data_IF_472526025826
#
_entry.id   IF_472526025826
#
_cell.length_a   1.000
_cell.length_b   1.000
_cell.length_c   1.000
_cell.angle_alpha   90.00
_cell.angle_beta   90.00
_cell.angle_gamma   90.00
#
_symmetry.space_group_name_H-M   'P 1'
#
loop_
_entity.id
_entity.type
_entity.pdbx_description
1 polymer ?
#
# COMPACT_ATOMS: atom_id res chain seq x y z
N UNK A 1 14.19 11.84 1.95
CA UNK A 1 14.06 10.82 1.38
C UNK A 1 14.19 9.62 2.16
N UNK A 2 14.19 8.41 2.24
CA UNK A 2 14.80 7.00 2.60
C UNK A 2 15.76 6.89 1.40
N UNK A 3 16.57 5.92 1.81
CA UNK A 3 17.68 5.44 0.58
C UNK A 3 16.38 4.31 0.11
N UNK A 4 16.19 4.05 -1.11
CA UNK A 4 15.51 3.28 -1.89
C UNK A 4 16.08 3.01 -3.52
N UNK A 5 16.30 1.66 -3.89
CA UNK A 5 16.63 1.49 -5.09
C UNK A 5 15.78 1.43 -5.94
N UNK A 6 14.31 1.67 -5.78
CA UNK A 6 13.21 1.47 -6.59
C UNK A 6 13.23 2.70 -7.35
N UNK A 7 12.50 2.28 -8.84
CA UNK A 7 12.36 3.03 -10.18
C UNK A 7 11.28 3.22 -10.30
N UNK A 8 10.33 3.91 -10.54
CA UNK A 8 10.46 5.78 -11.04
C UNK A 8 10.96 5.75 -9.14
N UNK A 9 11.94 7.01 -9.29
CA UNK A 9 12.17 7.38 -7.74
C UNK A 9 10.98 8.49 -7.43
N UNK A 10 10.66 8.42 -5.95
CA UNK A 10 9.81 9.36 -5.57
C UNK A 10 10.25 10.13 -5.03
N UNK A 11 10.06 11.58 -5.34
CA UNK A 11 10.76 12.94 -4.86
C UNK A 11 9.47 13.31 -3.48
N UNK A 12 10.01 14.31 -3.02
CA UNK A 12 8.84 14.97 -2.09
C UNK A 12 8.00 16.11 -2.64
N UNK A 13 8.26 16.39 -4.08
CA UNK A 13 7.29 16.76 -4.50
C UNK A 13 5.87 15.75 -5.03
N UNK A 14 6.25 14.97 -5.04
CA UNK A 14 5.35 13.83 -5.35
C UNK A 14 4.45 13.21 -4.10
N UNK A 15 5.81 12.97 -3.09
CA UNK A 15 5.03 12.68 -1.37
C UNK A 15 3.85 14.05 -1.20
N UNK A 16 4.37 15.56 -1.25
CA UNK A 16 3.51 16.55 -0.81
C UNK A 16 2.18 16.77 -1.82
N UNK A 17 2.35 16.36 -3.06
CA UNK A 17 0.94 16.33 -3.82
C UNK A 17 0.52 15.31 -3.54
N UNK A 18 0.56 13.82 -3.40
CA UNK A 18 0.04 12.84 -4.18
C UNK A 18 -0.68 12.29 -2.48
N UNK A 19 0.05 12.91 -1.33
CA UNK A 19 -0.11 12.36 -0.09
C UNK A 19 -0.63 13.13 0.84
N UNK A 20 -0.44 14.57 0.89
CA UNK A 20 -0.82 15.81 1.67
C UNK A 20 -1.77 16.50 1.48
N UNK A 21 -2.14 16.59 -0.44
CA UNK A 21 -2.38 17.74 -0.49
C UNK A 21 -3.61 17.07 -1.77
N UNK A 22 -3.64 15.87 -1.62
CA UNK A 22 -5.16 15.20 -2.56
C UNK A 22 -6.26 15.80 -1.83
N UNK A 23 -7.23 16.43 -2.70
CA UNK A 23 -8.34 17.12 -2.13
C UNK A 23 -9.67 15.58 -1.79
N UNK A 24 -9.63 14.76 -2.17
CA UNK A 24 -10.25 13.51 -1.93
C UNK A 24 -10.50 12.51 -0.80
N UNK A 25 -9.28 11.61 -1.29
CA UNK A 25 -8.46 10.67 -0.19
C UNK A 25 -7.65 11.38 1.00
N UNK A 26 -7.98 10.86 1.67
CA UNK A 26 -6.61 10.92 3.70
C UNK A 26 -5.74 9.52 3.49
N UNK A 27 -4.56 10.34 4.12
CA UNK A 27 -3.40 9.19 3.66
C UNK A 27 -2.51 9.51 4.91
N UNK A 28 -2.41 7.96 5.52
CA UNK A 28 -1.41 8.52 6.80
C UNK A 28 -0.12 8.01 5.99
N UNK A 29 0.82 8.98 6.56
CA UNK A 29 2.34 8.61 5.79
C UNK A 29 3.06 8.90 7.29
N UNK A 30 3.39 6.86 7.68
CA UNK A 30 4.68 6.56 8.39
C UNK A 30 5.78 6.89 8.34
N UNK A 31 6.54 7.28 8.97
CA UNK A 31 8.36 6.89 9.35
C UNK A 31 8.57 5.69 9.89
N UNK A 32 9.19 4.79 9.22
CA UNK A 32 10.27 3.55 9.86
C UNK A 32 11.19 4.75 10.18
N UNK A 33 11.66 4.33 11.51
CA UNK A 33 13.36 4.84 12.08
C UNK A 33 13.60 4.11 12.85
N UNK A 34 14.99 3.90 12.38
CA UNK A 34 15.65 2.96 13.36
C UNK A 34 17.07 4.08 13.88
N UNK A 35 17.77 3.69 14.78
CA UNK A 35 18.80 4.24 15.20
C UNK A 35 18.91 5.53 14.73
N UNK A 36 17.87 6.82 14.91
CA UNK A 36 17.81 7.98 14.49
C UNK A 36 18.05 8.67 13.06
N UNK A 37 17.65 6.99 12.71
CA UNK A 37 17.73 6.99 10.91
C UNK A 37 16.10 7.01 10.36
N UNK A 38 15.37 7.40 9.29
CA UNK A 38 14.74 7.43 8.44
C UNK A 38 15.24 5.91 7.69
N UNK A 39 14.49 4.85 7.50
CA UNK A 39 14.80 3.67 6.85
C UNK A 39 13.44 3.92 6.37
N UNK A 40 12.17 4.22 5.89
CA UNK A 40 11.24 4.15 5.00
C UNK A 40 10.47 5.23 5.39
N UNK A 41 9.47 4.99 4.21
CA UNK A 41 8.28 5.49 4.29
C UNK A 41 7.28 3.94 4.12
N UNK A 42 6.07 4.42 4.96
CA UNK A 42 4.61 3.75 4.58
C UNK A 42 3.57 4.64 4.53
N UNK A 43 3.23 4.41 3.33
CA UNK A 43 1.61 4.90 3.22
C UNK A 43 0.37 4.47 3.30
N UNK A 44 -0.72 4.49 3.99
CA UNK A 44 -1.75 3.61 4.30
C UNK A 44 -2.82 4.69 3.89
N UNK A 45 -4.06 3.88 3.78
CA UNK A 45 -5.01 3.89 3.58
C UNK A 45 -6.34 3.81 3.79
N UNK A 46 -7.03 4.18 5.09
CA UNK A 46 -7.96 3.49 5.48
C UNK A 46 -9.85 3.53 5.13
N UNK A 47 -10.22 2.30 4.51
CA UNK A 47 -11.39 2.31 3.82
C UNK A 47 -12.41 1.61 4.99
N UNK A 48 -13.11 2.51 5.66
CA UNK A 48 -13.48 2.92 6.64
C UNK A 48 -15.37 2.23 6.90
N UNK A 49 -15.91 1.92 7.63
CA UNK A 49 -17.07 1.39 7.80
C UNK A 49 -18.41 2.21 7.72
N UNK A 50 -17.84 3.33 7.59
CA UNK A 50 -18.88 4.51 7.17
C UNK A 50 -19.08 4.76 5.71
N UNK A 51 -17.75 4.67 5.00
CA UNK A 51 -17.51 3.95 3.61
C UNK A 51 -18.64 3.23 2.96
N UNK A 52 -18.17 2.11 3.79
CA UNK A 52 -19.20 0.75 2.73
C UNK A 52 -20.02 0.60 3.61
N UNK A 53 -20.23 0.42 4.83
CA UNK A 53 -20.78 0.00 5.68
C UNK A 53 -20.90 -1.24 6.12
N UNK A 54 -19.36 -1.72 5.49
CA UNK A 54 -18.47 -2.98 6.50
C UNK A 54 -17.56 -3.03 7.42
N UNK A 55 -16.97 -4.25 7.64
CA UNK A 55 -15.70 -3.75 8.63
C UNK A 55 -14.38 -2.56 7.87
N UNK A 56 -14.04 -2.20 8.77
CA UNK A 56 -12.77 -1.04 7.92
C UNK A 56 -11.84 -2.61 7.15
N UNK A 57 -11.19 -1.72 6.14
CA UNK A 57 -9.98 -2.28 5.59
C UNK A 57 -8.62 -1.24 5.28
N UNK A 58 -7.51 -1.78 6.05
CA UNK A 58 -6.06 -0.91 5.76
C UNK A 58 -5.67 -1.20 4.50
N UNK A 59 -5.33 -0.02 3.97
CA UNK A 59 -4.83 -0.48 2.69
C UNK A 59 -3.33 0.12 2.19
N UNK A 60 -2.15 -0.83 2.33
CA UNK A 60 -1.27 -0.24 2.13
C UNK A 60 -0.85 0.08 0.52
N UNK A 61 -0.73 1.54 0.43
CA UNK A 61 -1.05 1.89 -1.00
C UNK A 61 0.23 2.52 -1.35
N UNK A 62 1.51 2.54 -0.67
CA UNK A 62 2.54 3.01 -1.25
C UNK A 62 4.21 2.31 -0.04
N UNK A 63 5.26 1.94 -0.22
CA UNK A 63 5.83 1.75 0.25
C UNK A 63 7.95 2.38 -0.42
N UNK A 64 8.08 3.26 0.69
CA UNK A 64 9.40 3.92 -0.22
C UNK A 64 11.09 3.39 1.17
N UNK A 65 11.25 2.52 0.70
CA UNK A 65 12.94 2.11 1.22
C UNK A 65 13.44 1.28 0.81
N UNK A 66 14.32 0.80 0.98
CA UNK A 66 15.01 -0.88 1.05
C UNK A 66 13.90 -1.58 1.18
N UNK A 67 13.98 -2.74 0.61
CA UNK A 67 13.39 -4.03 0.83
C UNK A 67 13.42 -4.46 1.88
N UNK A 68 14.32 -4.92 2.55
CA UNK A 68 15.02 -5.40 3.81
C UNK A 68 14.59 -4.73 5.52
N UNK A 69 13.75 -3.34 4.55
CA UNK A 69 13.47 -2.57 6.14
C UNK A 69 12.03 -3.42 6.32
N UNK A 70 11.09 -3.83 5.08
CA UNK A 70 9.91 -4.51 5.11
C UNK A 70 9.66 -5.00 5.90
N UNK A 71 10.68 -6.33 6.39
CA UNK A 71 10.23 -7.50 6.91
C UNK A 71 10.14 -7.17 8.53
N UNK A 72 10.77 -6.19 9.22
CA UNK A 72 11.12 -5.70 10.63
C UNK A 72 9.88 -4.37 10.95
N UNK A 73 9.09 -4.13 9.94
CA UNK A 73 7.93 -3.45 10.52
C UNK A 73 6.60 -4.66 10.36
N UNK A 74 6.30 -5.38 10.23
CA UNK A 74 5.10 -6.51 10.83
C UNK A 74 4.46 -6.06 11.66
N UNK A 75 5.17 -6.28 13.05
CA UNK A 75 4.41 -5.53 14.58
C UNK A 75 4.13 -4.06 14.32
N UNK A 76 4.69 -3.26 13.66
CA UNK A 76 4.29 -1.76 13.45
C UNK A 76 2.74 -2.21 12.56
N UNK A 77 2.94 -2.50 11.49
CA UNK A 77 1.75 -2.66 10.14
C UNK A 77 0.76 -3.06 11.01
N UNK A 78 0.63 -4.37 11.67
CA UNK A 78 -0.23 -4.79 12.92
C UNK A 78 -1.16 -4.12 13.67
N UNK A 79 -0.29 -3.19 14.32
CA UNK A 79 -0.27 -2.31 15.38
C UNK A 79 -1.53 -0.87 14.41
N UNK A 80 -0.76 -0.58 13.41
CA UNK A 80 -1.92 0.34 12.21
C UNK A 80 -3.37 -0.71 11.72
N UNK A 81 -2.96 -1.73 11.96
CA UNK A 81 -4.51 -2.26 11.62
C UNK A 81 -5.57 -2.56 12.22
N UNK A 82 -4.66 -3.00 13.68
CA UNK A 82 -5.73 -2.79 15.01
C UNK A 82 -5.71 -1.27 15.49
N UNK A 83 -5.50 -0.61 15.47
CA UNK A 83 -5.62 1.06 15.43
C UNK A 83 -6.25 1.32 14.83
N UNK A 84 -6.95 0.86 13.50
CA UNK A 84 -7.90 1.12 12.34
C UNK A 84 -9.55 0.50 12.62
N UNK A 85 -9.19 -0.79 13.39
CA UNK A 85 -9.93 -1.92 13.84
C UNK A 85 -10.48 -2.59 12.25
N UNK A 86 -9.34 -2.91 11.56
CA UNK A 86 -9.80 -3.31 10.19
C UNK A 86 -9.17 -5.00 10.32
N UNK A 87 -10.21 -5.53 9.10
CA UNK A 87 -10.60 -6.53 8.94
C UNK A 87 -9.03 -7.26 8.66
N UNK A 88 -8.45 -6.80 7.61
CA UNK A 88 -7.09 -7.76 6.82
C UNK A 88 -6.56 -5.69 6.28
N UNK A 89 -5.38 -5.82 6.49
CA UNK A 89 -4.37 -5.07 5.21
C UNK A 89 -4.27 -5.58 4.00
N UNK A 90 -4.11 -4.72 2.85
CA UNK A 90 -4.03 -5.45 1.39
C UNK A 90 -3.08 -4.27 1.02
N UNK A 91 -2.34 -4.87 0.28
CA UNK A 91 -0.93 -4.04 -0.84
C UNK A 91 -1.23 -4.56 -2.13
N UNK A 92 -1.11 -3.70 -3.20
CA UNK A 92 -0.55 -4.10 -4.81
C UNK A 92 0.53 -3.96 -4.89
N UNK A 93 1.40 -4.68 -5.05
CA UNK A 93 2.52 -4.54 -5.37
C UNK A 93 3.41 -5.63 -6.13
N UNK A 94 4.21 -4.68 -7.22
CA UNK A 94 4.76 -5.56 -8.25
C UNK A 94 5.68 -5.03 -7.65
N UNK A 95 7.45 -6.00 -8.27
CA UNK A 95 8.88 -5.82 -8.12
C UNK A 95 9.69 -6.17 -6.63
N UNK A 96 8.48 -6.21 -5.29
CA UNK A 96 9.03 -6.78 -4.22
C UNK A 96 8.75 -8.13 -4.06
N UNK A 97 9.62 -8.88 -3.97
CA UNK A 97 9.82 -10.76 -3.45
C UNK A 97 8.62 -10.52 -2.81
N UNK A 98 8.00 -11.66 -2.79
CA UNK A 98 6.49 -12.25 -2.27
C UNK A 98 7.42 -12.41 -0.84
N UNK A 99 7.91 -13.31 -0.87
CA UNK A 99 9.02 -13.72 0.63
C UNK A 99 9.19 -12.64 1.39
N UNK A 100 9.61 -11.50 0.92
CA UNK A 100 9.72 -10.20 2.05
C UNK A 100 8.61 -9.77 2.40
N UNK A 101 7.50 -9.84 1.30
CA UNK A 101 6.09 -9.08 2.11
C UNK A 101 5.57 -10.37 3.04
N UNK A 102 6.01 -11.93 2.57
CA UNK A 102 5.70 -13.19 3.82
C UNK A 102 6.12 -12.59 5.29
N UNK A 103 7.66 -12.26 5.21
CA UNK A 103 8.14 -12.19 6.42
C UNK A 103 7.96 -10.78 7.19
N UNK A 104 7.12 -9.77 6.64
CA UNK A 104 6.23 -8.58 7.08
C UNK A 104 5.05 -8.94 7.38
N UNK A 105 4.84 -10.28 7.14
CA UNK A 105 2.62 -10.96 7.99
C UNK A 105 2.61 -11.24 6.73
N UNK A 106 2.23 -10.68 5.33
CA UNK A 106 1.63 -10.66 4.32
C UNK A 106 1.93 -12.29 3.69
N UNK A 107 0.35 -12.35 3.05
CA UNK A 107 0.27 -13.73 2.21
C UNK A 107 -0.05 -13.17 1.08
N UNK A 108 1.27 -13.30 0.03
CA UNK A 108 0.52 -13.48 -1.64
C UNK A 108 -0.50 -14.47 -1.83
N UNK A 109 -1.80 -13.06 -3.07
CA UNK A 109 -2.95 -13.98 -3.03
C UNK A 109 -2.67 -14.23 -4.44
N UNK A 110 -3.03 -15.47 -5.38
CA UNK A 110 -2.60 -15.86 -6.59
C UNK A 110 -3.76 -16.05 -7.56
N UNK A 111 -4.11 -15.75 -8.50
CA UNK A 111 -5.06 -16.16 -9.44
C UNK A 111 -5.37 -17.54 -9.17
N UNK A 112 -6.80 -17.52 -8.96
CA UNK A 112 -7.56 -18.92 -8.57
C UNK A 112 -7.30 -19.42 -6.86
N UNK A 113 -6.89 -18.53 -6.27
CA UNK A 113 -7.21 -18.72 -4.68
C UNK A 113 -8.53 -18.34 -4.28
N UNK A 114 -9.26 -18.93 -3.37
CA UNK A 114 -10.65 -18.33 -2.83
C UNK A 114 -10.57 -17.80 -2.21
N UNK A 115 -9.52 -16.83 -1.61
CA UNK A 115 -9.51 -15.57 -0.74
C UNK A 115 -9.96 -14.74 -1.62
N UNK A 116 -11.03 -13.81 -1.55
CA UNK A 116 -11.18 -12.59 -2.35
C UNK A 116 -11.05 -11.13 -1.12
N UNK A 117 -10.34 -10.53 -1.77
CA UNK A 117 -9.78 -9.40 -1.64
C UNK A 117 -10.44 -8.39 -2.41
N UNK A 118 -11.06 -7.30 -2.74
CA UNK A 118 -12.23 -6.13 -3.29
C UNK A 118 -10.97 -5.40 -3.05
N UNK A 119 -10.66 -5.11 -4.41
CA UNK A 119 -10.37 -3.69 -4.41
C UNK A 119 -11.43 -2.20 -4.86
N UNK A 120 -12.55 -3.12 -5.01
CA UNK A 120 -13.83 -2.14 -5.08
C UNK A 120 -14.40 -2.06 -3.85
N UNK A 121 -14.63 -1.06 -3.10
CA UNK A 121 -14.79 -1.45 -1.53
C UNK A 121 -16.23 -0.30 -1.01
N UNK A 122 -16.42 0.83 -2.25
CA UNK A 122 -17.54 1.57 -1.87
C UNK A 122 -18.64 1.31 -3.22
N UNK A 123 -19.43 0.93 -3.15
CA UNK A 123 -19.70 -0.36 -2.13
C UNK A 123 -18.68 -1.40 -2.61
N UNK A 124 -18.92 -2.35 -1.50
CA UNK A 124 -17.90 -4.09 -1.73
C UNK A 124 -18.29 -4.49 -3.08
N UNK A 125 -17.37 -5.03 -4.27
CA UNK A 125 -17.72 -5.82 -4.89
C UNK A 125 -16.62 -7.10 -4.80
N UNK A 126 -17.44 -8.03 -4.18
CA UNK A 126 -16.76 -8.81 -3.82
C UNK A 126 -16.40 -10.35 -4.89
N UNK A 127 -15.50 -9.43 -5.71
CA UNK A 127 -14.69 -9.89 -6.86
C UNK A 127 -12.91 -9.66 -6.37
N UNK A 128 -12.11 -10.31 -7.08
CA UNK A 128 -10.02 -10.12 -7.25
C UNK A 128 -10.37 -9.36 -8.47
N UNK A 129 -9.36 -8.24 -8.68
CA UNK A 129 -9.67 -7.18 -9.32
C UNK A 129 -7.38 -7.63 -9.85
N UNK A 130 -7.19 -8.25 -11.01
CA UNK A 130 -6.01 -8.85 -11.69
C UNK A 130 -5.45 -7.17 -12.08
N UNK A 131 -4.43 -7.04 -12.17
CA UNK A 131 -3.62 -5.74 -12.76
C UNK A 131 -2.43 -6.21 -13.11
N UNK A 132 -2.56 -5.94 -14.53
CA UNK A 132 -1.46 -5.90 -15.88
C UNK A 132 -0.39 -4.58 -15.98
N UNK A 133 0.71 -4.81 -15.76
CA UNK A 133 1.57 -3.67 -15.74
C UNK A 133 2.82 -4.00 -17.09
N UNK A 134 3.57 -3.12 -17.79
CA UNK A 134 4.54 -3.02 -18.37
C UNK A 134 5.52 -2.11 -18.45
N UNK A 135 6.79 -2.31 -18.21
CA UNK A 135 7.87 -1.81 -18.27
C UNK A 135 9.16 -2.01 -19.44
N UNK A 136 9.50 -0.74 -19.81
CA UNK A 136 10.48 -1.37 -20.87
C UNK A 136 11.88 -0.94 -20.35
N UNK A 137 11.63 -1.11 -18.67
CA UNK A 137 13.05 -0.88 -17.66
C UNK A 137 12.67 -1.69 -16.63
N UNK A 138 13.00 -2.63 -16.70
CA UNK A 138 12.59 -3.47 -15.38
C UNK A 138 13.78 -3.51 -13.89
N UNK A 139 14.81 -3.16 -14.40
CA UNK A 139 15.75 -2.91 -13.31
C UNK A 139 15.22 -2.25 -11.95
N UNK A 140 15.06 -2.77 -10.69
CA UNK A 140 14.60 -2.35 -9.47
C UNK A 140 12.78 -1.74 -9.88
N UNK A 141 11.96 -1.70 -10.86
CA UNK A 141 10.76 -1.13 -11.07
C UNK A 141 10.00 -1.95 -10.17
N UNK A 142 9.45 -1.04 -9.27
CA UNK A 142 8.79 -1.48 -8.05
C UNK A 142 7.60 -0.33 -8.48
N UNK A 143 6.13 -1.17 -8.16
CA UNK A 143 5.25 -0.23 -8.68
C UNK A 143 4.02 -0.42 -7.61
N UNK A 144 3.35 0.40 -6.85
CA UNK A 144 2.32 0.02 -5.53
C UNK A 144 0.77 0.68 -6.20
N UNK A 145 -0.13 0.78 -5.63
CA UNK A 145 -1.51 0.92 -6.27
C UNK A 145 -1.87 2.53 -6.58
N UNK A 146 -0.95 3.40 -5.13
CA UNK A 146 -0.90 4.63 -5.34
C UNK A 146 0.04 5.49 -6.82
N UNK A 147 0.85 4.27 -7.50
CA UNK A 147 1.20 4.68 -8.86
C UNK A 147 0.24 4.90 -9.63
N UNK A 148 -0.42 4.06 -9.99
CA UNK A 148 -1.28 3.57 -10.71
C UNK A 148 -2.75 4.40 -11.03
N UNK A 149 -3.05 4.64 -9.44
CA UNK A 149 -4.80 4.56 -8.88
C UNK A 149 -4.74 6.13 -9.50
N UNK A 150 -5.96 6.35 -10.53
CA UNK A 150 -6.45 7.72 -11.00
C UNK A 150 -7.36 8.39 -9.47
N UNK A 151 -7.06 8.07 -8.80
CA UNK A 151 -7.89 8.33 -7.36
C UNK A 151 -8.96 9.07 -7.83
N UNK A 152 -10.21 8.83 -8.91
CA UNK A 152 -11.01 9.18 -8.91
C UNK A 152 -12.21 8.60 -8.22
N UNK A 153 -13.34 10.35 -7.35
CA UNK A 153 -13.85 9.84 -6.36
C UNK A 153 -15.34 9.73 -6.98
N UNK A 154 -15.82 8.46 -7.14
CA UNK A 154 -17.16 8.33 -7.77
C UNK A 154 -18.14 9.93 -6.80
N UNK A 155 -18.19 10.56 -7.60
CA UNK A 155 -18.81 11.72 -6.80
C UNK A 155 -20.66 11.26 -7.28
N UNK A 156 -20.86 11.18 -6.14
CA UNK A 156 -22.73 11.25 -6.36
C UNK A 156 -23.37 12.48 -6.25
#
# INVERSE_FOLDING_TARGET
>A
MPVTPHTPVKDTWYLRRRYFRYPYFHYDVWAARGNGKLLAYVVTRTVTAEETGCVPVVRLVDFIGEDAVLPRLGGALDAILNRAGGEYMDCYNAGIPAEVWQAAGFTERLEGDGSVIPNYLTPPLLENTEYYYFTNKPENFVLFKADGDQDRPNLK
#
